data_IF_551498777202
#
_entry.id   IF_551498777202
#
_cell.length_a   1.000
_cell.length_b   1.000
_cell.length_c   1.000
_cell.angle_alpha   90.00
_cell.angle_beta   90.00
_cell.angle_gamma   90.00
#
_symmetry.space_group_name_H-M   'P 1'
#
loop_
_entity.id
_entity.type
_entity.pdbx_description
1 polymer ?
#
# COMPACT_ATOMS: atom_id res chain seq x y z
N UNK A 1 52.66 52.10 64.97
CA UNK A 1 52.69 53.00 63.14
C UNK A 1 53.14 52.07 62.83
N UNK A 2 51.82 50.94 62.01
CA UNK A 2 51.17 51.41 60.76
C UNK A 2 51.62 51.40 59.96
N UNK A 3 51.79 50.64 58.34
CA UNK A 3 50.46 49.72 57.95
C UNK A 3 50.98 48.59 56.59
N UNK A 4 50.38 48.14 55.88
CA UNK A 4 49.10 47.93 55.60
C UNK A 4 49.17 46.21 55.21
N UNK A 5 47.93 45.46 55.40
CA UNK A 5 48.00 44.34 54.53
C UNK A 5 46.39 44.22 52.96
N UNK A 6 46.84 43.62 51.79
CA UNK A 6 46.19 43.89 51.01
C UNK A 6 44.89 43.09 50.83
N UNK A 7 43.73 43.35 50.40
CA UNK A 7 42.88 42.80 50.02
C UNK A 7 42.65 41.65 48.67
N UNK A 8 42.31 40.94 48.63
CA UNK A 8 42.20 40.12 46.71
C UNK A 8 41.11 40.55 46.54
N UNK A 9 40.94 40.24 44.92
CA UNK A 9 39.12 40.93 44.32
C UNK A 9 38.63 39.23 44.06
N UNK A 10 37.17 39.86 44.09
CA UNK A 10 36.10 38.75 44.05
C UNK A 10 36.14 38.57 42.54
N UNK A 11 35.73 37.42 41.84
CA UNK A 11 35.37 37.31 40.56
C UNK A 11 34.10 36.69 40.77
N UNK A 12 32.97 37.50 40.59
CA UNK A 12 32.10 37.35 40.40
C UNK A 12 31.24 36.16 39.19
N UNK A 13 30.92 34.83 39.14
CA UNK A 13 30.43 33.64 38.21
C UNK A 13 29.15 34.02 38.47
N UNK A 14 28.71 34.33 36.73
CA UNK A 14 27.42 34.40 36.02
C UNK A 14 26.77 32.98 36.20
N UNK A 15 25.03 32.78 37.06
CA UNK A 15 24.36 31.52 36.44
C UNK A 15 22.82 32.28 35.55
N UNK A 16 23.15 32.25 34.77
CA UNK A 16 21.86 32.02 33.77
C UNK A 16 21.27 30.89 33.96
N UNK A 17 20.25 30.89 34.83
CA UNK A 17 19.38 29.24 34.83
C UNK A 17 17.84 30.06 33.57
N UNK A 18 17.83 29.37 32.56
CA UNK A 18 16.14 29.49 32.16
C UNK A 18 15.79 28.11 31.73
N UNK A 19 15.91 27.40 32.62
CA UNK A 19 15.36 26.07 32.35
C UNK A 19 13.65 25.73 31.57
N UNK A 20 14.40 25.52 30.27
CA UNK A 20 12.82 25.32 29.65
C UNK A 20 12.85 23.48 29.47
N UNK A 21 12.61 22.38 30.37
CA UNK A 21 12.53 20.80 29.99
C UNK A 21 11.01 21.16 28.85
N UNK A 22 12.08 20.68 27.71
CA UNK A 22 11.53 19.92 26.32
C UNK A 22 10.78 18.61 26.76
N UNK A 23 9.27 18.34 27.28
CA UNK A 23 9.20 16.71 27.29
C UNK A 23 9.03 16.65 25.78
N UNK A 24 10.20 15.80 25.76
CA UNK A 24 9.94 14.72 24.47
C UNK A 24 9.22 13.79 25.08
N UNK A 25 8.18 14.08 24.74
CA UNK A 25 6.83 12.81 25.12
C UNK A 25 7.20 11.35 24.58
N UNK A 26 7.08 10.26 25.55
CA UNK A 26 7.65 9.23 24.82
C UNK A 26 6.46 8.59 24.04
N UNK A 27 6.55 8.50 22.40
CA UNK A 27 6.19 7.56 21.70
C UNK A 27 6.28 6.40 22.59
N UNK A 28 4.42 5.39 22.35
CA UNK A 28 4.99 4.36 22.43
C UNK A 28 6.27 3.40 21.36
N UNK A 29 6.71 2.74 21.69
CA UNK A 29 7.16 1.68 20.58
C UNK A 29 6.23 1.18 19.62
N UNK A 30 6.41 1.34 18.61
CA UNK A 30 5.36 0.89 17.71
C UNK A 30 5.09 -1.07 17.92
N UNK A 31 4.10 -1.63 17.32
CA UNK A 31 3.70 -2.67 17.85
C UNK A 31 4.57 -3.92 16.88
N UNK A 32 4.46 -4.62 17.42
CA UNK A 32 5.85 -5.82 17.61
C UNK A 32 5.63 -7.18 16.34
N UNK A 33 3.78 -6.92 15.95
CA UNK A 33 3.21 -7.88 15.02
C UNK A 33 2.78 -7.27 13.98
N UNK A 34 1.68 -7.48 13.20
CA UNK A 34 0.84 -7.04 12.44
C UNK A 34 1.47 -5.83 11.41
N UNK A 35 0.55 -5.38 10.72
CA UNK A 35 0.82 -4.31 9.96
C UNK A 35 0.46 -3.18 10.38
N UNK A 36 2.27 -2.21 10.22
CA UNK A 36 2.00 -0.98 10.99
C UNK A 36 2.57 0.38 10.32
N UNK A 37 1.61 1.43 10.08
CA UNK A 37 1.59 1.87 9.28
C UNK A 37 2.59 3.28 9.27
N UNK A 38 3.52 3.80 8.82
CA UNK A 38 4.28 4.96 8.77
C UNK A 38 4.16 5.49 7.58
N UNK A 39 4.76 7.26 7.48
CA UNK A 39 4.51 8.52 6.49
C UNK A 39 5.77 9.10 7.08
N UNK A 40 6.66 9.00 5.40
CA UNK A 40 8.09 9.69 5.28
C UNK A 40 7.66 10.98 4.94
N UNK A 41 8.61 11.36 5.10
CA UNK A 41 9.11 12.97 5.30
C UNK A 41 9.22 13.09 2.99
N UNK A 42 7.80 13.88 2.20
CA UNK A 42 8.25 13.35 1.00
C UNK A 42 9.34 14.61 0.33
N UNK A 43 9.46 14.08 -0.97
CA UNK A 43 10.35 15.24 -2.00
C UNK A 43 9.41 16.30 -2.35
N UNK A 44 10.19 17.12 -2.14
CA UNK A 44 9.12 18.41 -2.77
C UNK A 44 8.17 18.40 -3.85
N UNK A 45 8.54 17.00 -4.82
CA UNK A 45 7.51 17.14 -6.05
C UNK A 45 6.46 16.09 -5.32
N UNK A 46 6.87 15.66 -4.03
CA UNK A 46 5.32 14.48 -3.65
C UNK A 46 4.79 14.64 -2.87
N UNK A 47 4.64 16.19 -2.33
CA UNK A 47 4.29 17.00 -0.98
C UNK A 47 2.37 16.73 -0.85
N UNK A 48 2.16 16.93 -2.77
CA UNK A 48 0.39 16.56 -2.71
C UNK A 48 -0.22 16.12 -2.60
N UNK A 49 0.71 14.70 -2.82
CA UNK A 49 0.52 13.02 -3.26
C UNK A 49 0.39 12.08 -1.71
N UNK A 50 1.51 12.70 -0.92
CA UNK A 50 1.73 12.64 0.55
C UNK A 50 0.97 13.13 1.76
N UNK A 51 0.47 14.82 1.20
CA UNK A 51 -0.86 15.39 1.86
C UNK A 51 -2.26 14.54 1.65
N UNK A 52 -2.34 14.30 0.68
CA UNK A 52 -3.43 13.20 0.05
C UNK A 52 -3.62 11.95 1.36
N UNK A 53 -2.31 11.46 0.92
CA UNK A 53 -2.80 10.27 2.08
C UNK A 53 -2.52 10.48 3.35
N UNK A 54 -2.10 11.59 4.02
CA UNK A 54 -2.42 11.58 5.37
C UNK A 54 -3.98 12.32 5.42
N UNK A 55 -4.12 13.02 4.93
CA UNK A 55 -5.50 13.42 5.15
C UNK A 55 -6.60 12.48 5.00
N UNK A 56 -6.14 11.65 3.45
CA UNK A 56 -7.37 10.42 3.61
C UNK A 56 -7.07 9.26 4.51
N UNK A 57 -6.37 9.41 5.37
CA UNK A 57 -5.95 7.99 6.31
C UNK A 57 -5.66 6.61 5.51
N UNK A 58 -5.41 6.42 4.02
CA UNK A 58 -5.64 5.33 3.46
C UNK A 58 -4.59 4.58 3.70
N UNK A 59 -3.77 4.23 4.11
CA UNK A 59 -2.35 3.80 4.58
C UNK A 59 -2.73 2.73 6.41
N UNK A 60 -3.40 3.79 7.10
CA UNK A 60 -3.97 3.50 8.30
C UNK A 60 -5.27 2.34 8.59
N UNK A 61 -6.25 2.98 7.30
CA UNK A 61 -7.56 2.12 7.41
C UNK A 61 -6.77 0.70 6.67
N UNK A 62 -6.49 0.47 5.78
CA UNK A 62 -6.06 -0.52 5.08
C UNK A 62 -5.43 -1.42 6.10
N UNK A 63 -4.06 -1.04 7.12
CA UNK A 63 -3.26 -1.86 7.49
C UNK A 63 -4.40 -1.65 8.48
N UNK A 64 -5.50 -0.81 8.96
CA UNK A 64 -6.26 -1.68 10.48
C UNK A 64 -7.14 -2.69 9.96
N UNK A 65 -7.79 -2.74 8.79
CA UNK A 65 -8.54 -3.34 8.56
C UNK A 65 -7.80 -5.14 7.75
N UNK A 66 -6.62 -5.05 7.53
CA UNK A 66 -5.83 -6.30 7.55
C UNK A 66 -5.90 -6.69 9.01
N UNK A 67 -5.06 -5.83 9.99
CA UNK A 67 -4.73 -6.83 11.57
C UNK A 67 -6.46 -6.65 12.13
N UNK A 68 -7.49 -5.96 11.73
CA UNK A 68 -9.07 -6.67 12.18
C UNK A 68 -9.26 -8.51 11.45
N UNK A 69 -8.23 -8.51 10.04
CA UNK A 69 -8.55 -9.88 10.19
C UNK A 69 -7.61 -11.08 10.07
N UNK A 70 -6.35 -9.89 10.24
CA UNK A 70 -5.10 -11.58 10.15
C UNK A 70 -4.01 -10.99 11.56
N UNK A 71 -3.79 -12.20 12.35
CA UNK A 71 -2.83 -11.83 13.40
C UNK A 71 -1.43 -12.64 12.64
N UNK A 72 -0.81 -11.51 11.87
CA UNK A 72 0.42 -12.23 11.38
C UNK A 72 1.41 -11.49 12.95
N UNK A 73 2.67 -12.58 13.13
CA UNK A 73 3.00 -12.96 14.04
C UNK A 73 4.37 -12.10 14.41
N UNK A 74 4.74 -11.26 13.29
CA UNK A 74 5.88 -10.08 13.26
C UNK A 74 5.28 -8.92 12.15
N UNK A 75 6.15 -8.00 12.92
CA UNK A 75 5.96 -6.78 12.38
C UNK A 75 6.19 -6.51 10.44
N UNK A 76 4.87 -6.32 10.29
CA UNK A 76 5.36 -5.52 8.43
C UNK A 76 5.38 -4.28 8.81
N UNK A 77 6.12 -3.31 8.06
CA UNK A 77 5.76 -2.08 7.87
C UNK A 77 5.43 -1.14 6.74
N UNK A 78 4.21 -0.90 6.97
CA UNK A 78 3.91 -0.38 5.73
C UNK A 78 4.12 1.37 5.69
N UNK A 79 5.28 1.40 4.61
CA UNK A 79 5.65 2.98 4.51
C UNK A 79 5.19 4.04 3.20
N UNK A 80 4.69 4.90 3.55
CA UNK A 80 4.63 5.66 2.09
C UNK A 80 5.79 6.46 2.31
N UNK A 81 6.35 7.27 1.33
CA UNK A 81 7.73 7.22 1.06
C UNK A 81 7.84 8.23 -0.41
N UNK A 82 9.09 9.11 -0.84
CA UNK A 82 9.58 9.19 -2.04
C UNK A 82 9.93 7.97 -2.11
N UNK A 83 9.80 7.05 -3.50
CA UNK A 83 10.49 6.19 -3.88
C UNK A 83 12.09 6.52 -5.26
N UNK A 84 11.19 7.37 -5.85
CA UNK A 84 12.27 7.50 -7.02
C UNK A 84 12.71 7.23 -8.20
N UNK A 85 11.20 6.34 -8.53
CA UNK A 85 11.26 5.91 -9.93
C UNK A 85 11.37 4.31 -9.39
N UNK A 86 11.51 3.91 -8.31
CA UNK A 86 11.80 2.48 -7.98
C UNK A 86 10.34 1.64 -8.25
N UNK A 87 9.28 2.23 -8.23
CA UNK A 87 7.86 1.73 -7.94
C UNK A 87 7.42 1.65 -6.70
N UNK A 88 6.20 0.94 -6.13
CA UNK A 88 5.68 0.35 -4.97
C UNK A 88 5.95 -0.78 -4.80
N UNK A 89 6.06 -1.38 -3.67
CA UNK A 89 6.59 -2.94 -3.76
C UNK A 89 6.64 -3.32 -2.00
N UNK A 90 6.99 -4.88 -2.21
CA UNK A 90 7.29 -5.62 -0.94
C UNK A 90 8.80 -6.18 -0.97
N UNK A 91 9.42 -5.82 0.44
CA UNK A 91 10.83 -6.25 0.40
C UNK A 91 10.76 -7.66 1.51
N UNK A 92 10.55 -8.15 1.16
CA UNK A 92 11.23 -9.77 2.40
C UNK A 92 12.13 -9.49 3.17
N UNK A 93 13.60 -8.42 2.63
CA UNK A 93 14.81 -8.59 3.40
C UNK A 93 14.15 -7.96 4.93
N UNK A 94 13.18 -7.06 4.35
CA UNK A 94 13.09 -5.81 5.44
C UNK A 94 11.73 -6.15 6.53
N UNK A 95 10.63 -6.92 5.73
CA UNK A 95 9.34 -6.82 5.97
C UNK A 95 8.86 -6.09 5.69
N UNK A 96 8.65 -5.20 4.81
CA UNK A 96 8.47 -3.33 4.67
C UNK A 96 7.91 -3.73 3.08
N UNK A 97 6.64 -3.12 3.33
CA UNK A 97 5.89 -2.70 2.36
C UNK A 97 5.72 -1.34 1.98
N UNK A 98 6.25 -0.91 0.86
CA UNK A 98 6.26 0.52 0.19
C UNK A 98 5.19 1.21 -0.28
N UNK A 99 4.70 2.17 -0.35
CA UNK A 99 3.68 2.87 -1.13
C UNK A 99 4.04 4.05 -1.33
N UNK A 100 4.86 4.37 -3.21
CA UNK A 100 5.41 5.52 -3.48
C UNK A 100 4.53 6.75 -3.84
N UNK A 101 5.17 7.52 -3.70
CA UNK A 101 4.34 8.99 -3.81
C UNK A 101 3.86 9.36 -4.95
N UNK A 102 5.29 9.04 -5.86
CA UNK A 102 5.86 9.11 -6.81
C UNK A 102 4.73 8.45 -7.74
N UNK A 103 4.29 7.26 -7.88
CA UNK A 103 3.47 6.24 -8.42
C UNK A 103 1.89 6.81 -8.44
N UNK A 104 1.64 7.43 -7.20
CA UNK A 104 0.29 8.12 -6.73
C UNK A 104 0.04 9.30 -7.47
N UNK A 105 1.37 10.24 -7.88
CA UNK A 105 1.50 11.35 -8.45
C UNK A 105 1.25 10.83 -10.15
N UNK A 106 2.20 9.45 -10.56
CA UNK A 106 2.31 8.97 -12.21
C UNK A 106 0.04 8.51 -12.16
N UNK A 107 -0.44 8.35 -11.61
CA UNK A 107 -1.82 8.01 -11.79
C UNK A 107 -2.41 8.82 -11.29
N UNK A 108 -2.87 9.72 -10.67
CA UNK A 108 -3.47 11.44 -10.65
C UNK A 108 -3.41 11.95 -12.24
N UNK A 109 -2.10 11.67 -12.55
CA UNK A 109 -2.02 12.56 -14.04
C UNK A 109 -2.82 11.76 -14.98
N UNK A 110 -2.48 10.69 -15.30
CA UNK A 110 -3.61 9.52 -16.15
C UNK A 110 -5.23 10.09 -15.93
N UNK A 111 -5.66 9.84 -14.41
CA UNK A 111 -6.46 9.69 -14.45
C UNK A 111 -7.66 11.34 -14.75
N UNK A 112 -6.57 12.60 -14.23
CA UNK A 112 -6.73 13.81 -14.16
C UNK A 112 -6.77 14.14 -15.85
N UNK A 113 -5.70 13.47 -17.16
CA UNK A 113 -6.05 14.23 -18.14
C UNK A 113 -7.02 13.48 -18.92
N UNK A 114 -7.28 11.65 -18.40
CA UNK A 114 -8.52 11.10 -19.32
C UNK A 114 -9.80 11.50 -19.38
N UNK A 115 -10.26 12.17 -17.77
CA UNK A 115 -11.40 13.09 -17.36
C UNK A 115 -11.45 14.55 -17.23
N UNK A 116 -10.62 15.34 -17.33
CA UNK A 116 -10.72 16.66 -17.14
C UNK A 116 -11.09 16.84 -15.35
N UNK A 117 -10.93 16.85 -14.67
CA UNK A 117 -11.55 16.53 -13.14
C UNK A 117 -10.73 16.27 -12.50
N UNK A 118 -10.60 16.89 -11.05
CA UNK A 118 -9.55 16.15 -9.65
C UNK A 118 -9.49 14.29 -9.79
N UNK A 119 -8.96 13.75 -9.39
CA UNK A 119 -9.13 12.26 -9.39
C UNK A 119 -9.22 11.37 -7.73
N UNK A 120 -9.03 12.61 -6.94
CA UNK A 120 -8.76 12.00 -5.43
C UNK A 120 -9.19 10.56 -5.04
N UNK A 121 -10.81 10.30 -5.31
CA UNK A 121 -11.83 9.23 -5.22
C UNK A 121 -10.88 8.11 -6.07
N UNK A 122 -10.76 8.17 -7.10
CA UNK A 122 -9.75 7.07 -7.88
C UNK A 122 -8.86 6.64 -7.39
N UNK A 123 -7.59 7.68 -6.83
CA UNK A 123 -6.67 7.49 -6.52
C UNK A 123 -6.80 6.55 -5.16
N UNK A 124 -7.79 6.90 -4.28
CA UNK A 124 -8.10 6.43 -2.89
C UNK A 124 -8.39 4.95 -3.09
N UNK A 125 -8.57 4.62 -4.10
CA UNK A 125 -9.08 3.25 -5.13
C UNK A 125 -7.54 2.84 -5.54
N UNK A 126 -7.41 2.83 -6.29
CA UNK A 126 -5.72 2.91 -6.57
C UNK A 126 -4.81 2.31 -5.69
N UNK A 127 -4.70 3.29 -4.58
CA UNK A 127 -4.01 2.97 -3.57
C UNK A 127 -4.53 1.91 -2.51
N UNK A 128 -5.82 1.51 -2.39
CA UNK A 128 -6.68 0.27 -1.93
C UNK A 128 -5.87 -0.61 -2.65
N UNK A 129 -6.11 -0.91 -3.66
CA UNK A 129 -5.46 -2.09 -4.28
C UNK A 129 -4.53 -2.11 -4.67
N UNK A 130 -3.43 -1.24 -4.51
CA UNK A 130 -1.69 -1.64 -4.47
C UNK A 130 -1.27 -1.80 -3.02
N UNK A 131 -2.07 -1.05 -2.11
CA UNK A 131 -1.71 -1.91 -0.93
C UNK A 131 -2.29 -3.44 -0.32
N UNK A 132 -3.42 -3.83 -1.20
CA UNK A 132 -3.81 -4.83 -1.11
C UNK A 132 -3.07 -6.10 -1.30
N UNK A 133 -2.80 -5.63 -3.14
CA UNK A 133 -1.51 -6.63 -3.67
C UNK A 133 -0.09 -6.54 -2.86
N UNK A 134 0.45 -5.75 -2.38
CA UNK A 134 1.66 -5.32 -1.23
C UNK A 134 1.39 -6.82 -0.39
N UNK A 135 0.32 -6.43 0.33
CA UNK A 135 0.25 -7.11 1.50
C UNK A 135 0.50 -8.53 1.37
N UNK A 136 -0.44 -9.08 -0.41
CA UNK A 136 -0.22 -10.39 -0.58
C UNK A 136 0.81 -10.96 -0.87
N UNK A 137 1.81 -10.08 -1.27
CA UNK A 137 3.44 -10.39 -1.51
C UNK A 137 3.90 -11.33 0.03
N UNK A 138 3.76 -10.12 0.98
CA UNK A 138 4.02 -10.07 2.39
C UNK A 138 3.25 -11.26 3.04
N UNK A 139 2.04 -11.96 2.13
CA UNK A 139 1.48 -12.82 3.35
C UNK A 139 2.00 -14.40 2.71
N UNK A 140 2.19 -14.16 1.33
CA UNK A 140 3.34 -15.34 0.42
C UNK A 140 4.23 -16.01 0.91
N UNK A 141 4.80 -14.72 1.43
CA UNK A 141 6.55 -14.67 2.33
C UNK A 141 6.20 -15.57 3.40
N UNK A 142 5.38 -14.47 4.61
CA UNK A 142 5.16 -14.96 5.44
C UNK A 142 4.56 -16.38 5.92
N UNK A 143 3.33 -16.83 5.06
CA UNK A 143 2.84 -18.35 4.89
C UNK A 143 4.03 -19.42 4.10
N UNK A 144 5.42 -18.35 3.51
CA UNK A 144 6.34 -19.73 2.43
C UNK A 144 5.21 -20.39 1.61
N UNK A 145 4.34 -19.41 0.91
CA UNK A 145 3.00 -20.45 0.08
C UNK A 145 4.26 -20.70 -1.24
N UNK A 146 3.63 -21.71 -2.36
CA UNK A 146 4.61 -22.48 -3.12
C UNK A 146 4.72 -21.65 -4.55
N UNK A 147 4.11 -20.94 -4.75
CA UNK A 147 3.97 -19.50 -5.23
C UNK A 147 4.89 -17.99 -4.88
N UNK A 148 6.03 -18.44 -3.81
CA UNK A 148 7.00 -17.52 -3.77
C UNK A 148 8.11 -18.33 -4.63
N UNK A 149 8.79 -17.09 -5.18
CA UNK A 149 10.08 -16.64 -5.80
C UNK A 149 9.37 -17.50 -6.85
N UNK A 150 8.47 -17.24 -7.51
CA UNK A 150 7.80 -18.18 -8.93
C UNK A 150 7.49 -17.07 -10.36
N UNK A 151 8.03 -15.33 -9.56
CA UNK A 151 7.54 -14.34 -10.61
C UNK A 151 6.66 -14.26 -10.67
N UNK A 152 6.06 -14.09 -12.42
CA UNK A 152 4.23 -14.20 -12.37
C UNK A 152 3.46 -14.86 -11.73
N UNK A 153 3.16 -16.02 -11.12
CA UNK A 153 2.93 -16.74 -10.21
C UNK A 153 2.65 -15.94 -8.71
N UNK A 154 3.20 -15.41 -8.59
CA UNK A 154 3.37 -14.58 -7.21
C UNK A 154 2.90 -13.39 -7.67
N UNK A 155 2.85 -12.56 -8.33
CA UNK A 155 1.98 -11.29 -8.74
C UNK A 155 0.70 -11.40 -9.04
N UNK A 156 0.59 -12.74 -9.75
CA UNK A 156 -0.96 -13.24 -9.82
C UNK A 156 -1.54 -13.62 -8.47
N UNK A 157 -0.91 -13.91 -7.72
CA UNK A 157 -1.21 -14.82 -6.24
C UNK A 157 -1.75 -13.21 -5.78
N UNK A 158 -0.95 -12.12 -5.58
CA UNK A 158 -0.94 -10.92 -4.69
C UNK A 158 -1.97 -9.66 -5.71
N UNK A 159 -2.62 -10.28 -6.72
CA UNK A 159 -3.63 -9.73 -7.35
C UNK A 159 -4.82 -10.24 -6.95
N UNK A 160 -4.92 -11.38 -7.27
CA UNK A 160 -5.63 -12.37 -6.57
C UNK A 160 -6.49 -12.09 -4.79
N UNK A 161 -5.43 -11.52 -4.11
CA UNK A 161 -4.95 -11.18 -2.98
C UNK A 161 -6.29 -9.89 -2.42
N UNK A 162 -5.63 -9.18 -3.73
CA UNK A 162 -6.17 -7.80 -3.36
C UNK A 162 -7.41 -8.03 -3.62
N UNK A 163 -8.22 -8.34 -4.86
CA UNK A 163 -9.13 -9.07 -4.97
C UNK A 163 -10.11 -9.41 -4.16
N UNK A 164 -9.96 -10.75 -3.00
CA UNK A 164 -10.19 -11.15 -2.17
C UNK A 164 -10.75 -10.08 -1.22
N UNK A 165 -9.59 -9.13 -0.77
CA UNK A 165 -9.99 -8.48 0.55
C UNK A 165 -10.54 -7.41 -0.08
N UNK A 166 -10.69 -6.54 -1.27
CA UNK A 166 -11.06 -5.81 -1.58
C UNK A 166 -12.98 -6.48 -1.87
N UNK A 167 -13.17 -7.11 -2.58
CA UNK A 167 -14.52 -7.86 -2.51
C UNK A 167 -15.12 -8.33 -1.22
N UNK A 168 -14.48 -8.02 -0.12
CA UNK A 168 -15.51 -8.05 1.10
C UNK A 168 -16.04 -7.02 1.44
N UNK A 169 -15.20 -5.83 0.91
CA UNK A 169 -15.63 -4.64 1.25
C UNK A 169 -17.36 -4.46 0.50
N UNK A 170 -18.39 -3.77 0.77
CA UNK A 170 -19.38 -3.37 0.05
C UNK A 170 -19.20 -2.56 -1.38
N UNK A 171 -17.87 -2.03 -1.42
CA UNK A 171 -17.14 -0.89 -2.20
C UNK A 171 -16.57 -1.74 -2.93
N UNK A 172 -16.43 -2.74 -2.73
CA UNK A 172 -14.72 -3.35 -3.49
C UNK A 172 -15.17 -3.84 -4.45
N UNK A 173 -16.42 -3.28 -5.49
CA UNK A 173 -16.18 -3.48 -6.78
C UNK A 173 -16.08 -2.36 -7.82
N UNK A 174 -16.48 -1.13 -6.61
CA UNK A 174 -15.74 0.21 -7.37
C UNK A 174 -14.81 0.61 -7.13
N UNK A 175 -13.70 -0.56 -6.20
CA UNK A 175 -12.14 -0.53 -6.10
C UNK A 175 -11.82 -1.15 -7.13
N UNK A 176 -11.98 -2.31 -7.38
CA UNK A 176 -11.22 -3.34 -8.19
C UNK A 176 -11.65 -2.75 -9.56
N UNK A 177 -12.46 -1.91 -9.99
CA UNK A 177 -13.00 -1.42 -11.48
C UNK A 177 -12.32 -0.37 -11.73
N UNK A 178 -11.68 0.57 -10.29
CA UNK A 178 -11.04 1.81 -10.57
C UNK A 178 -9.94 1.30 -10.77
N UNK A 179 -9.04 0.07 -9.99
CA UNK A 179 -7.70 -0.15 -10.37
C UNK A 179 -7.91 -0.75 -11.72
N UNK A 180 -8.58 -1.23 -12.40
CA UNK A 180 -9.03 -2.12 -13.66
C UNK A 180 -8.44 -0.76 -14.97
N UNK A 181 -9.35 -0.02 -14.24
CA UNK A 181 -9.13 1.12 -15.45
C UNK A 181 -7.91 1.64 -15.22
N UNK A 182 -7.27 1.98 -13.72
CA UNK A 182 -6.01 2.53 -14.10
C UNK A 182 -4.84 1.56 -14.90
N UNK A 183 -4.89 0.37 -14.71
CA UNK A 183 -4.29 -0.63 -16.04
C UNK A 183 -4.27 0.11 -17.54
N UNK A 184 -5.55 0.19 -17.78
CA UNK A 184 -6.30 0.85 -19.04
C UNK A 184 -5.41 1.71 -19.35
N UNK A 185 -5.65 2.77 -18.72
CA UNK A 185 -4.96 3.79 -18.72
C UNK A 185 -3.64 4.08 -19.02
N UNK A 186 -2.21 3.50 -17.92
CA UNK A 186 -1.40 3.40 -18.00
C UNK A 186 -0.67 2.20 -19.23
N UNK A 187 -1.61 1.65 -19.95
CA UNK A 187 -1.36 0.75 -21.49
C UNK A 187 -1.73 1.68 -22.32
N UNK A 188 -2.48 2.55 -22.13
CA UNK A 188 -2.81 3.67 -23.38
C UNK A 188 -1.74 4.78 -23.05
N UNK A 189 -1.14 5.01 -22.09
CA UNK A 189 -0.08 6.05 -22.08
C UNK A 189 0.74 5.77 -22.39
N UNK A 190 1.58 4.56 -22.34
CA UNK A 190 2.89 3.77 -23.01
C UNK A 190 2.36 2.37 -23.94
N UNK A 191 1.47 2.34 -24.74
CA UNK A 191 1.66 1.81 -25.82
C UNK A 191 2.97 0.55 -26.08
N UNK A 192 3.72 1.09 -25.88
CA UNK A 192 5.48 1.07 -26.35
C UNK A 192 5.90 0.36 -25.34
N UNK A 193 5.38 -0.26 -24.22
CA UNK A 193 5.82 -0.92 -22.72
C UNK A 193 4.57 -2.51 -22.91
N UNK A 194 3.72 -2.60 -23.54
CA UNK A 194 2.60 -3.11 -23.64
C UNK A 194 2.51 -4.15 -24.70
N UNK A 195 2.91 -4.39 -25.61
CA UNK A 195 3.23 -5.73 -27.20
C UNK A 195 3.14 -6.51 -26.61
N UNK A 196 3.99 -6.89 -25.80
CA UNK A 196 4.36 -8.24 -25.76
C UNK A 196 4.64 -8.70 -24.35
N UNK A 197 4.27 -9.97 -23.59
CA UNK A 197 5.17 -10.24 -22.03
C UNK A 197 6.35 -9.86 -21.93
N UNK A 198 6.79 -8.60 -21.26
CA UNK A 198 7.97 -8.66 -21.08
C UNK A 198 8.85 -9.90 -20.13
N UNK A 199 9.74 -10.69 -21.27
CA UNK A 199 10.46 -12.17 -19.61
C UNK A 199 10.95 -11.39 -18.53
N UNK A 200 11.27 -9.87 -18.31
CA UNK A 200 12.50 -9.68 -17.13
C UNK A 200 11.31 -8.84 -16.60
N UNK A 201 9.57 -8.79 -16.94
CA UNK A 201 8.50 -8.31 -15.92
C UNK A 201 7.62 -9.73 -15.30
N UNK A 202 7.91 -9.80 -13.88
CA UNK A 202 7.13 -10.69 -13.67
C UNK A 202 5.65 -10.55 -13.75
N UNK A 203 4.83 -8.87 -13.94
CA UNK A 203 3.59 -8.93 -14.18
C UNK A 203 2.95 -9.09 -15.64
N UNK A 204 1.93 -9.58 -15.20
CA UNK A 204 1.28 -9.86 -16.27
C UNK A 204 0.63 -7.96 -17.33
N UNK A 205 0.77 -8.19 -18.33
CA UNK A 205 0.74 -6.62 -19.13
C UNK A 205 -0.78 -6.26 -18.64
N UNK A 206 -0.91 -5.15 -18.19
CA UNK A 206 -1.92 -4.12 -17.65
C UNK A 206 -3.10 -4.54 -18.04
N UNK A 207 -3.34 -4.89 -19.81
CA UNK A 207 -4.90 -5.03 -19.92
C UNK A 207 -5.21 -6.51 -19.74
N UNK A 208 -4.56 -7.48 -18.96
CA UNK A 208 -4.80 -8.37 -18.83
C UNK A 208 -4.83 -8.49 -17.44
N UNK A 209 -4.17 -7.60 -16.18
CA UNK A 209 -4.47 -7.39 -14.90
C UNK A 209 -5.75 -6.79 -14.82
N UNK A 210 -6.20 -5.50 -15.93
CA UNK A 210 -7.63 -4.82 -15.83
C UNK A 210 -8.35 -6.02 -16.27
N UNK A 211 -8.87 -7.04 -17.23
CA UNK A 211 -9.60 -8.06 -17.21
C UNK A 211 -9.69 -9.35 -15.89
N UNK A 212 -8.52 -9.22 -15.18
CA UNK A 212 -8.34 -10.39 -14.13
C UNK A 212 -9.34 -9.66 -13.00
N UNK A 213 -9.20 -8.41 -12.67
CA UNK A 213 -9.50 -7.79 -11.89
C UNK A 213 -11.54 -7.39 -12.18
N UNK A 214 -11.78 -7.49 -13.61
CA UNK A 214 -13.45 -7.51 -14.49
C UNK A 214 -13.42 -8.81 -13.91
N UNK A 215 -12.76 -9.79 -14.19
CA UNK A 215 -13.00 -11.09 -13.60
C UNK A 215 -13.69 -11.55 -12.30
N UNK A 216 -12.74 -10.83 -11.78
CA UNK A 216 -12.91 -11.18 -10.17
C UNK A 216 -14.39 -11.01 -9.62
N UNK A 217 -15.10 -9.05 -10.18
CA UNK A 217 -15.95 -8.49 -10.28
C UNK A 217 -17.13 -9.56 -10.32
N UNK A 218 -17.49 -9.63 -12.02
CA UNK A 218 -18.32 -10.43 -12.24
C UNK A 218 -18.44 -11.84 -11.74
N UNK A 219 -17.66 -12.44 -11.89
CA UNK A 219 -17.30 -13.58 -10.67
C UNK A 219 -18.08 -13.62 -9.20
N UNK A 220 -17.61 -12.49 -8.93
CA UNK A 220 -18.17 -12.43 -7.22
C UNK A 220 -19.95 -12.25 -7.26
N UNK A 221 -20.40 -11.21 -8.11
CA UNK A 221 -21.82 -10.76 -8.23
C UNK A 221 -22.08 -11.08 -9.10
N UNK A 222 -22.25 -11.54 -9.88
CA UNK A 222 -22.67 -11.63 -11.86
C UNK A 222 -23.84 -11.07 -11.66
N UNK A 223 -25.19 -11.15 -10.66
CA UNK A 223 -26.16 -10.48 -10.77
C UNK A 223 -26.31 -9.02 -10.48
N UNK A 224 -25.21 -8.40 -9.93
CA UNK A 224 -25.04 -7.12 -9.22
C UNK A 224 -24.22 -6.23 -10.84
N UNK A 225 -23.94 -6.86 -11.88
CA UNK A 225 -22.90 -6.75 -12.81
C UNK A 225 -23.17 -7.23 -13.93
N UNK A 226 -24.72 -7.02 -14.69
CA UNK A 226 -25.04 -7.57 -16.19
C UNK A 226 -24.15 -6.92 -16.84
N UNK A 227 -23.65 -5.40 -16.97
CA UNK A 227 -22.93 -5.20 -17.65
C UNK A 227 -21.47 -5.88 -18.31
N UNK A 228 -20.81 -6.40 -17.09
CA UNK A 228 -19.70 -7.56 -17.42
C UNK A 228 -20.03 -8.65 -17.88
N UNK A 229 -21.25 -9.02 -18.24
CA UNK A 229 -21.69 -10.88 -18.82
C UNK A 229 -20.86 -10.58 -20.12
N UNK A 230 -19.70 -11.17 -20.18
CA UNK A 230 -19.28 -11.34 -21.79
C UNK A 230 -18.63 -12.65 -21.83
N UNK A 231 -18.90 -13.59 -23.14
CA UNK A 231 -18.25 -14.72 -23.24
C UNK A 231 -17.08 -15.43 -22.84
N UNK A 232 -16.35 -14.43 -23.14
CA UNK A 232 -14.75 -14.72 -22.02
C UNK A 232 -14.54 -14.41 -20.70
N UNK A 233 -16.17 -14.15 -20.29
CA UNK A 233 -15.98 -14.03 -18.75
C UNK A 233 -17.16 -14.93 -18.41
N UNK A 234 -17.51 -15.73 -19.03
CA UNK A 234 -18.29 -17.26 -18.77
C UNK A 234 -17.87 -17.89 -17.52
N UNK A 235 -16.49 -18.20 -17.57
CA UNK A 235 -16.02 -18.89 -16.24
C UNK A 235 -15.74 -17.89 -14.80
N UNK A 236 -15.77 -16.79 -15.09
CA UNK A 236 -15.18 -15.95 -13.76
C UNK A 236 -15.68 -16.56 -12.56
N UNK A 237 -16.83 -16.55 -12.35
CA UNK A 237 -17.57 -17.62 -11.71
C UNK A 237 -16.95 -18.52 -10.70
N UNK A 238 -16.65 -19.26 -11.11
CA UNK A 238 -15.38 -20.20 -10.92
C UNK A 238 -14.27 -19.95 -10.64
N UNK A 239 -13.46 -19.07 -11.71
CA UNK A 239 -12.56 -18.67 -11.05
C UNK A 239 -12.27 -17.87 -9.89
N UNK A 240 -13.12 -16.92 -9.53
CA UNK A 240 -13.61 -16.34 -8.32
C UNK A 240 -13.50 -17.40 -7.35
N UNK A 241 -14.20 -18.32 -7.16
CA UNK A 241 -14.83 -19.32 -6.17
C UNK A 241 -12.94 -20.19 -5.75
N UNK A 242 -12.43 -20.30 -6.64
CA UNK A 242 -11.39 -20.75 -6.60
C UNK A 242 -10.45 -19.96 -6.14
N UNK A 243 -10.64 -18.74 -6.73
CA UNK A 243 -9.42 -17.91 -6.05
C UNK A 243 -10.01 -18.00 -4.33
N UNK A 244 -11.15 -17.15 -3.98
CA UNK A 244 -11.22 -17.04 -2.58
C UNK A 244 -10.85 -18.42 -1.87
N UNK A 245 -11.16 -19.60 -2.45
CA UNK A 245 -11.35 -21.11 -1.35
C UNK A 245 -9.49 -21.11 -1.05
N UNK A 246 -8.63 -20.47 -2.46
CA UNK A 246 -7.51 -20.89 -2.05
C UNK A 246 -6.80 -20.03 -1.05
N UNK A 247 -7.06 -19.15 -0.65
CA UNK A 247 -6.39 -17.72 -0.28
C UNK A 247 -7.23 -17.78 0.96
N UNK A 248 -8.40 -18.24 1.03
CA UNK A 248 -9.05 -18.34 2.46
C UNK A 248 -8.40 -20.09 3.35
N UNK A 249 -8.19 -20.96 2.31
CA UNK A 249 -7.39 -22.24 2.95
C UNK A 249 -5.79 -21.79 3.56
N UNK A 250 -5.13 -20.36 2.38
CA UNK A 250 -3.68 -20.23 2.68
C UNK A 250 -3.80 -19.30 3.81
N UNK A 251 -4.18 -18.69 4.04
CA UNK A 251 -4.67 -17.87 5.38
C UNK A 251 -5.33 -18.19 6.81
N UNK A 252 -5.53 -19.43 6.45
CA UNK A 252 -6.46 -20.04 7.67
C UNK A 252 -5.15 -20.31 9.22
N UNK A 253 -3.90 -20.25 9.09
CA UNK A 253 -3.11 -20.07 9.90
C UNK A 253 -3.18 -18.96 10.46
N UNK A 254 -3.08 -17.70 9.50
CA UNK A 254 -3.17 -15.99 10.28
C UNK A 254 -4.82 -15.77 10.56
N UNK A 255 -5.91 -16.20 10.10
CA UNK A 255 -7.08 -15.37 10.70
C UNK A 255 -7.35 -15.80 11.91
N UNK A 256 -7.32 -13.91 12.07
CA UNK A 256 -8.12 -14.16 13.58
C UNK A 256 -9.36 -14.52 13.84
N UNK A 257 -9.60 -15.33 15.20
CA UNK A 257 -11.19 -16.24 15.36
C UNK A 257 -11.97 -14.99 15.78
N UNK A 258 -13.42 -15.09 14.78
CA UNK A 258 -13.94 -14.04 15.00
C UNK A 258 -15.42 -14.58 16.10
#
# INVERSE_FOLDING_TARGET
MTLPRLRTALVSAVCATTLFPALAGCQPAPPDRGFVPRHEEPAEADRDSAGFLKRSQLVERVTADLNAYLDVPYRITVVARSCAGEGSGYDPGTHRIELCYDDLTEDRHLFEEADGRPADEALSEVVRETLHHEAGHALVDALDLPVRDRGRAEEDAADRFAQLMLLRDPRGDHALLTAARAYDLAAAADPARDPAPDPDDDHAPDPARAESHRCAVYGAAPARHPDLATPPRADCPRTWTATRDTWTADLAPLLKRQ
#
